data_IF_511477765228
#
_entry.id   IF_511477765228
#
_cell.length_a   1.000
_cell.length_b   1.000
_cell.length_c   1.000
_cell.angle_alpha   90.00
_cell.angle_beta   90.00
_cell.angle_gamma   90.00
#
_symmetry.space_group_name_H-M   'P 1'
#
loop_
_entity.id
_entity.type
_entity.pdbx_description
1 polymer ?
#
# COMPACT_ATOMS: atom_id res chain seq x y z
N UNK A 1 -14.85 23.55 3.83
CA UNK A 1 -13.98 22.52 3.97
C UNK A 1 -13.97 21.79 2.95
N UNK A 2 -13.36 21.35 1.43
CA UNK A 2 -13.76 20.57 0.62
C UNK A 2 -13.38 19.04 1.08
N UNK A 3 -14.40 18.12 1.17
CA UNK A 3 -14.30 16.75 1.28
C UNK A 3 -13.22 16.14 0.25
N UNK A 4 -12.15 15.94 0.66
CA UNK A 4 -11.15 15.02 -0.74
C UNK A 4 -12.03 14.09 -1.46
N UNK A 5 -11.57 14.70 -2.42
CA UNK A 5 -12.68 13.83 -3.45
C UNK A 5 -11.88 12.41 -3.81
N UNK A 6 -12.68 11.34 -3.86
CA UNK A 6 -11.73 9.98 -3.71
C UNK A 6 -11.12 9.65 -5.01
N UNK A 7 -9.50 9.38 -4.89
CA UNK A 7 -8.73 9.10 -6.39
C UNK A 7 -9.17 8.95 -7.47
N UNK A 8 -9.39 9.12 -8.79
CA UNK A 8 -10.22 8.89 -10.17
C UNK A 8 -9.65 7.71 -10.47
N UNK A 9 -8.73 7.27 -10.08
CA UNK A 9 -7.64 6.27 -10.65
C UNK A 9 -6.73 5.84 -9.20
N UNK A 10 -6.83 4.73 -9.42
CA UNK A 10 -6.04 3.77 -8.17
C UNK A 10 -5.05 3.35 -8.78
N UNK A 11 -3.96 2.87 -8.13
CA UNK A 11 -2.65 2.13 -8.76
C UNK A 11 -2.03 0.86 -7.57
N UNK A 12 -2.02 -0.05 -7.77
CA UNK A 12 -1.31 -1.12 -6.88
C UNK A 12 -0.47 -1.98 -8.04
N UNK A 13 0.97 -1.89 -7.06
CA UNK A 13 2.23 -2.68 -7.32
C UNK A 13 2.67 -3.56 -6.39
N UNK A 14 3.00 -4.73 -7.03
CA UNK A 14 2.89 -5.76 -6.13
C UNK A 14 1.90 -6.77 -5.46
N UNK A 15 2.01 -7.65 -6.23
CA UNK A 15 0.49 -8.96 -6.41
C UNK A 15 0.96 -9.92 -5.97
N UNK A 16 1.79 -10.04 -5.43
CA UNK A 16 2.00 -11.55 -4.83
C UNK A 16 0.90 -12.16 -3.52
N UNK A 17 1.21 -12.61 -2.71
CA UNK A 17 0.14 -13.80 -1.78
C UNK A 17 -0.78 -12.82 -0.93
N UNK A 18 -0.32 -11.31 -0.33
CA UNK A 18 -1.28 -10.47 0.25
C UNK A 18 -1.61 -9.44 -0.71
N UNK A 19 -0.60 -8.92 -1.52
CA UNK A 19 -1.15 -8.09 -2.33
C UNK A 19 -2.21 -8.08 -3.40
N UNK A 20 -2.06 -9.28 -3.64
CA UNK A 20 -3.14 -9.50 -5.05
C UNK A 20 -4.61 -9.99 -4.88
N UNK A 21 -5.20 -10.63 -3.63
CA UNK A 21 -6.05 -10.33 -2.93
C UNK A 21 -6.36 -9.45 -2.94
N UNK A 22 -5.79 -7.94 -2.39
CA UNK A 22 -5.90 -6.98 -1.55
C UNK A 22 -6.64 -5.78 -3.31
N UNK A 23 -5.66 -6.03 -4.48
CA UNK A 23 -6.03 -5.27 -6.18
C UNK A 23 -7.04 -6.11 -6.18
N UNK A 24 -7.68 -7.04 -6.19
CA UNK A 24 -8.92 -7.90 -6.61
C UNK A 24 -9.91 -7.04 -5.84
N UNK A 25 -9.89 -6.98 -4.43
CA UNK A 25 -11.08 -6.32 -3.68
C UNK A 25 -11.22 -4.85 -4.09
N UNK A 26 -10.01 -4.46 -4.81
CA UNK A 26 -10.37 -2.81 -5.50
C UNK A 26 -11.24 -2.82 -6.68
N UNK A 27 -10.98 -3.79 -7.21
CA UNK A 27 -11.58 -3.69 -9.01
C UNK A 27 -13.16 -4.58 -8.57
N UNK A 28 -13.09 -5.40 -7.12
CA UNK A 28 -14.70 -5.76 -7.41
C UNK A 28 -15.55 -4.33 -6.54
N UNK A 29 -14.79 -3.50 -5.87
CA UNK A 29 -15.32 -2.28 -5.15
C UNK A 29 -15.72 -1.07 -6.64
N UNK A 30 -15.27 -1.88 -7.70
CA UNK A 30 -15.57 -0.76 -9.21
C UNK A 30 -14.33 0.44 -8.77
N UNK A 31 -13.38 0.09 -8.53
CA UNK A 31 -12.09 1.32 -8.46
C UNK A 31 -11.38 0.96 -10.07
N UNK A 32 -11.34 2.03 -11.01
CA UNK A 32 -10.44 1.72 -11.97
C UNK A 32 -9.38 1.99 -11.23
N UNK A 33 -8.38 0.41 -11.31
CA UNK A 33 -7.52 -0.10 -10.67
C UNK A 33 -6.38 -0.20 -12.09
N UNK A 34 -5.25 0.47 -12.18
CA UNK A 34 -3.68 -0.42 -12.62
C UNK A 34 -2.62 -0.53 -12.08
N UNK A 35 -2.29 -1.76 -12.70
CA UNK A 35 -1.32 -2.77 -11.67
C UNK A 35 -0.27 -2.96 -12.46
N UNK A 36 0.65 -3.33 -11.63
CA UNK A 36 1.89 -3.84 -12.11
C UNK A 36 2.82 -5.05 -11.29
N UNK A 37 2.83 -6.12 -11.89
CA UNK A 37 3.69 -7.15 -10.87
C UNK A 37 4.68 -8.05 -11.55
N UNK A 38 6.29 -7.77 -11.14
CA UNK A 38 7.23 -8.60 -11.96
C UNK A 38 6.84 -10.10 -12.45
N UNK A 39 5.97 -10.41 -12.08
CA UNK A 39 5.51 -11.56 -12.13
C UNK A 39 4.02 -11.84 -13.13
N UNK A 40 4.67 -12.16 -14.54
CA UNK A 40 3.16 -11.52 -15.28
C UNK A 40 1.77 -12.44 -14.95
N UNK A 41 2.11 -13.76 -14.52
CA UNK A 41 0.74 -14.59 -14.07
C UNK A 41 -0.09 -13.57 -13.27
N UNK A 42 0.28 -13.14 -12.08
CA UNK A 42 -0.30 -12.06 -10.80
C UNK A 42 -0.95 -11.32 -11.94
N UNK A 43 -0.03 -10.26 -12.46
CA UNK A 43 -0.91 -9.11 -13.43
C UNK A 43 -2.12 -9.36 -14.54
N UNK A 44 -1.73 -10.65 -15.32
CA UNK A 44 -2.73 -11.40 -16.07
C UNK A 44 -3.82 -11.16 -15.45
N UNK A 45 -4.23 -12.31 -14.53
CA UNK A 45 -5.39 -12.65 -13.36
C UNK A 45 -5.74 -11.69 -13.23
N UNK A 46 -5.42 -10.77 -12.30
CA UNK A 46 -5.88 -9.50 -12.80
C UNK A 46 -6.56 -8.30 -13.49
N UNK A 47 -5.97 -8.32 -14.49
CA UNK A 47 -6.40 -7.58 -16.20
C UNK A 47 -7.42 -8.49 -16.27
N UNK A 48 -7.82 -9.59 -16.38
CA UNK A 48 -9.17 -10.87 -16.33
C UNK A 48 -9.85 -10.34 -15.80
N UNK A 49 -9.88 -9.53 -14.67
CA UNK A 49 -10.86 -9.32 -13.52
C UNK A 49 -11.42 -7.58 -13.89
N UNK A 50 -10.64 -6.90 -14.64
CA UNK A 50 -11.38 -5.73 -14.99
C UNK A 50 -9.48 -4.69 -14.99
N UNK A 51 -8.68 -4.74 -14.39
CA UNK A 51 -7.60 -4.43 -13.69
C UNK A 51 -7.09 -3.74 -15.48
N UNK A 52 -6.62 -2.77 -15.12
CA UNK A 52 -5.64 -2.35 -16.34
C UNK A 52 -4.12 -2.92 -15.77
N UNK A 53 -3.69 -3.64 -17.22
CA UNK A 53 -1.74 -4.14 -16.63
C UNK A 53 -0.96 -3.18 -17.32
N UNK A 54 -0.39 -2.61 -16.44
CA UNK A 54 0.78 -1.59 -16.98
C UNK A 54 2.25 -2.36 -16.82
N UNK A 55 3.12 -1.79 -17.61
CA UNK A 55 4.69 -2.58 -18.01
C UNK A 55 5.50 -2.39 -17.16
N UNK A 56 5.13 -1.14 -16.28
CA UNK A 56 6.22 -1.19 -14.80
C UNK A 56 5.95 -0.03 -13.86
N UNK A 57 6.49 0.09 -12.55
CA UNK A 57 5.43 0.44 -11.74
C UNK A 57 5.85 2.70 -11.94
N UNK A 58 6.35 3.01 -12.88
CA UNK A 58 6.44 4.18 -13.10
C UNK A 58 5.11 4.26 -14.01
N UNK A 59 4.69 3.57 -15.07
CA UNK A 59 3.24 3.46 -16.02
C UNK A 59 2.23 3.61 -14.73
N UNK A 60 2.26 3.03 -14.12
CA UNK A 60 1.46 3.26 -12.70
C UNK A 60 1.66 4.39 -12.27
N UNK A 61 2.53 5.14 -11.90
CA UNK A 61 2.65 6.19 -11.40
C UNK A 61 2.25 7.37 -12.46
N UNK A 62 2.32 6.94 -13.56
CA UNK A 62 1.67 8.26 -14.79
C UNK A 62 -0.11 8.16 -14.96
N UNK A 63 -0.47 7.31 -14.90
CA UNK A 63 -1.90 7.12 -14.76
C UNK A 63 -2.82 6.97 -13.35
N UNK A 64 -2.03 7.12 -12.32
CA UNK A 64 -2.65 6.53 -10.90
C UNK A 64 -2.28 8.21 -10.01
N UNK A 65 -3.48 8.58 -9.41
CA UNK A 65 -3.19 9.57 -8.10
C UNK A 65 -2.84 9.11 -7.03
N UNK A 66 -3.24 7.45 -6.41
CA UNK A 66 -2.93 7.41 -4.95
C UNK A 66 -2.41 5.72 -5.95
N UNK A 67 -1.33 5.39 -5.48
CA UNK A 67 -0.81 4.38 -5.14
C UNK A 67 -0.05 3.39 -3.97
N UNK A 68 -1.17 1.90 -4.03
CA UNK A 68 -0.77 1.00 -2.99
C UNK A 68 0.76 0.35 -3.65
N UNK A 69 1.50 -0.36 -2.68
CA UNK A 69 2.28 -1.29 -2.90
C UNK A 69 1.97 -2.19 -1.85
N UNK A 70 2.83 -3.25 -2.06
CA UNK A 70 2.95 -4.45 -1.24
C UNK A 70 3.76 -5.70 -1.51
N UNK A 71 5.27 -5.12 -0.56
CA UNK A 71 6.83 -6.10 -1.74
C UNK A 71 7.30 -6.72 -0.49
N UNK A 72 8.10 -7.54 -1.18
CA UNK A 72 8.91 -8.67 -0.38
C UNK A 72 9.56 -8.00 0.54
N UNK A 73 10.42 -6.94 -0.01
CA UNK A 73 11.72 -6.50 0.97
C UNK A 73 11.81 -4.67 1.11
N UNK A 74 12.58 -4.71 1.92
CA UNK A 74 12.92 -3.15 1.65
C UNK A 74 13.85 -2.74 0.72
N UNK A 75 14.74 -3.34 0.35
CA UNK A 75 15.39 -3.02 -1.38
C UNK A 75 14.15 -2.76 -2.38
N UNK A 76 13.28 -3.84 -2.72
CA UNK A 76 12.16 -3.56 -3.63
C UNK A 76 11.79 -2.42 -3.39
N UNK A 77 11.01 -2.07 -2.58
CA UNK A 77 10.31 -1.23 -1.89
C UNK A 77 10.93 0.27 -2.15
N UNK A 78 12.44 0.64 -2.26
CA UNK A 78 13.30 1.63 -2.38
C UNK A 78 13.55 1.61 -3.83
N UNK A 79 13.46 0.34 -4.43
CA UNK A 79 13.53 0.47 -5.89
C UNK A 79 12.43 0.88 -6.70
N UNK A 80 11.34 0.40 -6.40
CA UNK A 80 10.15 0.96 -6.86
C UNK A 80 9.68 2.13 -6.43
N UNK A 81 10.16 2.84 -5.44
CA UNK A 81 9.34 4.21 -4.65
C UNK A 81 10.21 5.01 -5.56
N UNK A 82 11.38 4.86 -6.16
CA UNK A 82 12.29 5.41 -7.36
C UNK A 82 11.44 5.56 -8.63
N UNK A 83 11.43 4.79 -9.11
CA UNK A 83 10.62 4.36 -10.55
C UNK A 83 8.94 5.26 -10.40
N UNK A 84 8.26 5.18 -8.99
CA UNK A 84 7.09 6.13 -8.77
C UNK A 84 7.46 7.51 -8.69
N UNK A 85 8.29 7.35 -8.48
CA UNK A 85 8.66 9.12 -8.30
C UNK A 85 8.66 10.10 -9.26
N UNK A 86 9.09 9.26 -10.58
CA UNK A 86 9.57 9.86 -11.91
C UNK A 86 8.07 9.82 -12.62
N UNK A 87 6.67 9.23 -11.88
CA UNK A 87 5.72 9.31 -12.48
C UNK A 87 5.07 10.77 -12.49
N UNK A 88 3.94 10.92 -13.41
CA UNK A 88 3.05 12.52 -13.57
C UNK A 88 1.86 13.07 -13.06
N UNK A 89 1.43 11.62 -12.37
CA UNK A 89 -0.23 11.39 -11.91
C UNK A 89 -0.03 11.37 -10.37
N UNK A 90 1.03 11.02 -10.08
CA UNK A 90 1.25 10.47 -8.83
C UNK A 90 1.31 11.14 -7.89
N UNK A 91 0.25 11.30 -6.73
CA UNK A 91 0.09 12.18 -5.72
C UNK A 91 0.24 12.06 -4.53
N UNK A 92 -0.28 10.53 -3.62
CA UNK A 92 0.04 9.76 -2.96
C UNK A 92 -0.02 8.35 -2.93
N UNK A 93 1.42 7.74 -2.18
CA UNK A 93 2.03 6.90 -1.94
C UNK A 93 1.29 6.05 -0.97
N UNK A 94 1.05 5.14 -0.82
CA UNK A 94 0.67 3.92 0.41
C UNK A 94 2.02 2.85 0.77
N UNK A 95 2.50 2.35 1.64
CA UNK A 95 3.32 1.03 1.53
C UNK A 95 2.51 0.50 2.16
N UNK A 96 1.78 -0.52 1.99
CA UNK A 96 1.35 -1.71 3.30
C UNK A 96 2.28 -3.26 3.35
N UNK A 97 3.59 -2.82 2.71
CA UNK A 97 4.76 -3.79 3.43
C UNK A 97 5.42 -3.56 4.70
N UNK A 98 5.97 -4.58 5.31
CA UNK A 98 6.42 -4.72 6.17
C UNK A 98 8.35 -4.48 5.85
N UNK A 99 8.96 -2.98 6.05
CA UNK A 99 9.79 -2.79 6.02
C UNK A 99 10.71 -1.73 6.99
N UNK A 100 10.23 -1.86 8.34
CA UNK A 100 10.94 -1.21 9.22
C UNK A 100 11.13 0.23 9.10
N UNK A 101 10.83 1.16 10.06
CA UNK A 101 10.69 2.87 10.45
C UNK A 101 11.65 3.00 9.55
N UNK A 102 12.76 2.96 9.03
CA UNK A 102 13.80 3.34 8.96
C UNK A 102 13.90 3.84 7.17
N UNK A 103 13.47 2.44 6.65
CA UNK A 103 12.98 2.31 5.35
C UNK A 103 11.83 3.21 4.67
N UNK A 104 10.96 3.61 5.45
CA UNK A 104 9.49 4.08 5.81
C UNK A 104 10.17 5.58 5.54
N UNK A 105 11.20 5.97 6.31
CA UNK A 105 11.51 7.40 6.62
C UNK A 105 12.18 7.65 5.05
N UNK A 106 13.21 7.07 4.78
CA UNK A 106 13.77 7.14 3.29
C UNK A 106 12.92 7.03 1.89
N UNK A 107 11.99 6.70 2.00
CA UNK A 107 10.95 6.79 1.17
C UNK A 107 9.96 7.78 1.35
N UNK A 108 9.83 8.38 1.83
CA UNK A 108 9.10 9.94 2.72
C UNK A 108 10.01 10.75 2.46
N UNK A 109 11.28 10.63 2.31
CA UNK A 109 12.44 11.33 1.93
C UNK A 109 12.35 11.93 -0.06
N UNK A 110 12.13 10.47 -0.12
CA UNK A 110 12.68 10.87 -1.51
C UNK A 110 11.55 11.03 -2.60
N UNK A 111 10.13 10.41 -1.99
CA UNK A 111 8.69 11.25 -2.69
C UNK A 111 8.26 12.08 -2.13
N UNK A 112 9.08 12.79 -1.15
CA UNK A 112 8.33 13.86 -0.57
C UNK A 112 9.33 15.30 -1.70
N UNK A 113 10.28 14.81 -2.00
CA UNK A 113 11.27 15.32 -2.80
C UNK A 113 10.61 15.62 -4.51
N UNK A 114 9.67 14.53 -4.76
CA UNK A 114 8.62 14.95 -5.82
C UNK A 114 7.22 15.45 -5.63
N UNK A 115 7.13 15.89 -4.54
CA UNK A 115 5.70 16.60 -3.90
C UNK A 115 4.71 15.48 -4.13
N UNK A 116 5.37 14.48 -3.24
CA UNK A 116 4.24 13.19 -3.37
C UNK A 116 3.98 12.98 -1.95
N UNK A 117 2.94 12.94 -1.21
CA UNK A 117 2.71 12.30 -0.30
C UNK A 117 2.42 10.74 0.52
N UNK A 118 3.36 10.82 1.01
CA UNK A 118 3.49 9.12 1.86
C UNK A 118 3.02 8.74 3.23
N UNK A 119 2.48 7.79 2.60
CA UNK A 119 1.18 6.49 3.48
C UNK A 119 1.84 5.66 3.81
N UNK A 120 2.61 5.11 5.34
CA UNK A 120 3.22 4.07 5.82
C UNK A 120 1.60 3.70 6.56
N UNK A 121 1.46 2.68 6.02
CA UNK A 121 0.22 1.74 6.48
C UNK A 121 0.02 -0.42 6.31
N UNK A 122 1.40 -0.36 7.30
CA UNK A 122 1.61 -1.98 7.28
C UNK A 122 0.33 -2.54 7.57
N UNK A 123 -0.22 -3.67 7.19
CA UNK A 123 -1.15 -4.40 7.30
C UNK A 123 -0.89 -5.50 8.33
N UNK A 124 -1.71 -6.07 9.09
CA UNK A 124 -1.62 -7.50 9.68
C UNK A 124 -3.26 -8.09 9.60
N UNK A 125 -3.21 -9.63 9.42
CA UNK A 125 -4.38 -10.15 9.55
C UNK A 125 -3.95 -11.60 8.21
N UNK A 126 -2.49 -11.49 7.38
CA UNK A 126 -2.33 -12.47 6.07
C UNK A 126 -3.26 -12.49 5.54
N UNK A 127 -3.02 -13.71 4.45
CA UNK A 127 -3.75 -13.91 2.89
C UNK A 127 -5.14 -13.98 3.68
N UNK A 128 -5.52 -14.63 4.16
CA UNK A 128 -7.00 -14.82 4.98
C UNK A 128 -7.42 -13.41 5.11
N UNK A 129 -7.09 -12.59 5.62
CA UNK A 129 -7.35 -10.87 6.26
C UNK A 129 -7.24 -10.45 4.76
N UNK A 130 -6.86 -10.21 4.00
CA UNK A 130 -6.39 -9.68 2.35
C UNK A 130 -7.65 -10.28 1.86
N UNK A 131 -8.00 -11.32 1.56
CA UNK A 131 -9.10 -11.89 0.68
C UNK A 131 -10.24 -11.34 1.37
N UNK A 132 -10.50 -11.36 2.62
CA UNK A 132 -11.74 -11.04 3.38
C UNK A 132 -12.36 -9.77 4.03
N UNK A 133 -11.09 -9.07 3.46
CA UNK A 133 -11.41 -7.42 3.47
C UNK A 133 -10.98 -7.12 5.35
N UNK A 134 -10.92 -8.15 5.98
CA UNK A 134 -10.88 -7.99 7.54
C UNK A 134 -9.07 -7.55 7.80
N UNK A 135 -8.16 -6.89 7.16
CA UNK A 135 -6.92 -6.52 7.53
C UNK A 135 -7.24 -5.80 8.60
N UNK A 136 -6.22 -5.69 9.35
CA UNK A 136 -5.77 -4.50 10.53
C UNK A 136 -4.68 -3.55 9.79
N UNK A 137 -4.88 -2.78 9.57
CA UNK A 137 -3.94 -1.06 8.85
C UNK A 137 -3.59 -0.02 10.17
N UNK A 138 -2.13 -0.18 10.16
CA UNK A 138 -1.58 0.53 11.11
C UNK A 138 -0.98 2.05 10.46
N UNK A 139 -1.59 2.83 10.27
CA UNK A 139 -1.70 3.73 9.42
C UNK A 139 -0.77 5.27 10.12
N UNK A 140 0.13 5.61 9.55
CA UNK A 140 0.91 6.63 9.95
C UNK A 140 1.44 8.01 8.73
N UNK A 141 1.58 9.10 8.77
CA UNK A 141 1.40 10.26 8.09
C UNK A 141 0.74 11.31 7.62
N UNK A 142 0.99 12.49 6.76
CA UNK A 142 0.36 13.55 6.47
C UNK A 142 -1.11 13.25 6.86
N UNK A 143 -1.93 14.09 7.76
CA UNK A 143 -3.77 14.12 7.52
C UNK A 143 -4.22 13.91 6.52
N UNK A 144 -3.80 14.93 5.75
CA UNK A 144 -3.91 15.30 4.03
C UNK A 144 -3.87 14.20 3.43
N UNK A 145 -2.68 13.05 2.99
CA UNK A 145 -2.50 12.38 2.57
C UNK A 145 -3.09 10.54 3.07
N UNK A 146 -3.18 10.63 4.18
CA UNK A 146 -4.28 9.99 5.06
C UNK A 146 -5.74 9.77 4.56
N UNK A 147 -5.78 11.31 4.63
CA UNK A 147 -7.77 11.08 4.31
C UNK A 147 -8.25 11.14 2.90
N UNK A 148 -6.78 11.15 1.89
CA UNK A 148 -6.86 10.74 0.27
C UNK A 148 -7.06 9.55 0.15
N UNK A 149 -6.15 8.39 1.21
CA UNK A 149 -5.78 7.14 1.32
C UNK A 149 -6.98 6.61 1.88
N UNK A 150 -7.47 6.90 3.10
CA UNK A 150 -8.72 6.30 3.91
C UNK A 150 -9.97 5.28 3.18
N UNK A 151 -10.38 5.97 2.19
CA UNK A 151 -11.51 5.22 1.57
C UNK A 151 -11.50 3.87 0.90
N UNK A 152 -10.07 3.95 0.32
CA UNK A 152 -9.31 2.67 -0.15
C UNK A 152 -8.76 1.95 0.68
N UNK A 153 -8.35 1.97 1.44
CA UNK A 153 -7.91 1.60 3.05
C UNK A 153 -8.89 0.83 3.54
N UNK A 154 -9.98 1.07 3.67
CA UNK A 154 -11.44 0.97 4.49
C UNK A 154 -12.05 -0.40 3.32
N UNK A 155 -11.34 -0.42 1.95
CA UNK A 155 -11.92 -1.63 1.66
C UNK A 155 -11.06 -2.63 1.83
N UNK A 156 -9.87 -2.55 2.38
CA UNK A 156 -8.90 -3.51 2.46
C UNK A 156 -8.61 -4.30 3.79
N UNK A 157 -9.14 -3.33 5.02
CA UNK A 157 -9.15 -3.58 6.02
C UNK A 157 -10.54 -3.14 6.87
N UNK A 158 -10.99 -3.88 7.85
CA UNK A 158 -11.83 -3.26 8.75
C UNK A 158 -11.53 -2.62 9.97
N UNK A 159 -10.42 -2.68 10.27
CA UNK A 159 -9.56 -2.14 11.22
C UNK A 159 -8.30 -1.02 10.57
N UNK A 160 -8.70 0.57 11.13
CA UNK A 160 -7.92 1.47 10.70
C UNK A 160 -7.43 2.39 11.42
N UNK A 161 -6.47 1.87 12.21
CA UNK A 161 -5.46 2.89 13.55
C UNK A 161 -4.72 3.62 13.11
N UNK A 162 -5.18 5.18 12.93
CA UNK A 162 -4.09 5.97 13.00
C UNK A 162 -3.26 5.63 13.86
N UNK A 163 -1.96 5.76 13.75
CA UNK A 163 -1.23 5.43 14.82
C UNK A 163 -0.04 6.71 14.77
N UNK A 164 -0.28 7.41 14.06
CA UNK A 164 1.20 8.90 13.85
C UNK A 164 0.83 9.67 12.67
N UNK A 165 1.69 10.66 12.93
CA UNK A 165 1.62 11.49 12.22
C UNK A 165 2.45 11.71 10.67
N UNK A 166 3.79 10.97 10.67
CA UNK A 166 4.84 10.66 10.21
C UNK A 166 4.78 9.05 9.64
N UNK A 167 5.58 8.86 8.32
CA UNK A 167 5.61 7.74 7.91
C UNK A 167 6.60 7.36 9.12
N UNK A 168 7.11 5.47 8.77
CA UNK A 168 7.71 4.79 9.76
C UNK A 168 7.28 4.90 11.32
N UNK A 169 5.84 5.14 11.37
CA UNK A 169 5.62 5.37 12.98
C UNK A 169 4.39 4.44 12.92
N UNK A 170 3.66 3.87 11.72
CA UNK A 170 2.93 2.65 11.30
C UNK A 170 3.87 1.34 11.63
N UNK A 171 5.16 1.70 10.52
CA UNK A 171 5.87 0.17 11.47
C UNK A 171 6.90 0.18 11.72
N UNK A 172 6.79 1.22 13.19
CA UNK A 172 7.53 0.77 14.16
C UNK A 172 6.42 -0.15 15.68
N UNK A 173 4.97 0.24 14.97
CA UNK A 173 3.65 -0.25 15.34
C UNK A 173 3.76 -1.80 14.95
N UNK A 174 3.78 -2.06 13.87
CA UNK A 174 4.05 -3.36 13.20
C UNK A 174 4.98 -4.19 13.80
N UNK A 175 6.18 -3.74 13.65
CA UNK A 175 6.97 -4.44 14.22
C UNK A 175 6.87 -4.50 15.57
N UNK A 176 6.09 -3.92 16.78
CA UNK A 176 5.81 -4.32 18.20
C UNK A 176 4.77 -5.37 18.18
N UNK A 177 3.47 -5.40 17.17
CA UNK A 177 2.51 -6.42 16.89
C UNK A 177 3.38 -7.65 16.47
N UNK A 178 4.45 -8.09 15.34
CA UNK A 178 4.73 -8.95 14.85
C UNK A 178 5.27 -9.53 16.41
N UNK A 179 6.44 -8.68 17.17
CA UNK A 179 7.23 -9.49 18.17
C UNK A 179 6.54 -9.98 19.19
N UNK A 180 5.61 -9.25 19.49
CA UNK A 180 4.18 -9.32 20.53
C UNK A 180 3.65 -11.24 20.08
N UNK A 181 3.20 -11.20 18.19
CA UNK A 181 2.44 -12.33 17.69
C UNK A 181 3.77 -13.47 17.77
N UNK A 182 4.72 -13.56 17.80
CA UNK A 182 5.94 -14.34 17.98
C UNK A 182 6.65 -14.64 19.25
N UNK A 183 6.38 -13.90 20.14
CA UNK A 183 6.45 -14.36 21.71
C UNK A 183 5.19 -15.12 22.57
N UNK A 184 3.97 -14.73 21.86
CA UNK A 184 2.59 -15.70 22.18
C UNK A 184 2.63 -16.72 21.36
N UNK A 185 3.42 -17.26 20.36
CA UNK A 185 3.27 -18.43 19.53
C UNK A 185 4.28 -19.16 19.96
N UNK A 186 5.76 -18.76 20.94
CA UNK A 186 6.57 -19.36 21.58
C UNK A 186 6.14 -19.56 22.76
N UNK A 187 5.13 -18.98 23.47
CA UNK A 187 4.82 -19.21 25.01
C UNK A 187 3.69 -20.71 25.21
N UNK A 188 2.68 -20.46 23.66
CA UNK A 188 1.62 -21.28 23.81
C UNK A 188 2.10 -22.42 23.01
N UNK A 189 3.62 -22.99 22.08
CA UNK A 189 4.07 -24.24 22.22
C UNK A 189 4.82 -24.96 22.73
#
# INVERSE_FOLDING_TARGET
>A
MSAGSSPRRVGFVGLGAVGGPMARRLVQAGHPLSVYDTAPPAAIALGEAGAEVCESARTVADVAELVLVSLPSPQVVLEVARELAAGSALRVYVDLSTTGPKVAEEVAELLGAAGVGVVDAPVSGGTAGAESGQLTVMVAGAPRSIAIARPVLELLGSRIFVVGDRPGQGQAVKVINNLMSACSVAITA
#
